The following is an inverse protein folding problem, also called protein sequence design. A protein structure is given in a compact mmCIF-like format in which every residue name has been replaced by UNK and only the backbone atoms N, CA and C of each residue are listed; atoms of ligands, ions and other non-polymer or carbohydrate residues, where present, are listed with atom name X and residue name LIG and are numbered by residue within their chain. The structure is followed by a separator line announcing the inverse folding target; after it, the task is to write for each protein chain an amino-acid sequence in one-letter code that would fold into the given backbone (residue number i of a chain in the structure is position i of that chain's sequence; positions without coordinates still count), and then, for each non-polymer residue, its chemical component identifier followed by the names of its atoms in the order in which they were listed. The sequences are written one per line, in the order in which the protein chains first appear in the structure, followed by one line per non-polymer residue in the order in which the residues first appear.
data_IF_250142337195
#
_entry.id   IF_250142337195
#
_cell.length_a   1.000
_cell.length_b   1.000
_cell.length_c   1.000
_cell.angle_alpha   90.00
_cell.angle_beta   90.00
_cell.angle_gamma   90.00
#
_symmetry.space_group_name_H-M   'P 1'
#
loop_
_entity.id
_entity.type
_entity.pdbx_description
1 polymer ?
#
# COMPACT_ATOMS: atom_id res chain seq x y z
N UNK A 1 9.79 -5.01 2.04
CA UNK A 1 9.63 -4.67 0.20
C UNK A 1 10.32 -3.18 0.48
N UNK A 2 9.61 -2.41 0.83
CA UNK A 2 9.52 -0.86 0.68
C UNK A 2 11.00 -0.49 1.27
N UNK A 3 11.84 -1.02 2.54
CA UNK A 3 12.78 -0.72 2.55
C UNK A 3 13.81 -0.96 1.67
N UNK A 4 13.68 -2.10 1.41
CA UNK A 4 14.50 -3.01 0.62
C UNK A 4 14.60 -2.27 -0.95
N UNK A 5 13.50 -1.54 -1.46
CA UNK A 5 13.27 -0.64 -2.17
C UNK A 5 14.17 0.88 -2.05
N UNK A 6 13.80 1.11 -0.68
CA UNK A 6 14.32 2.54 -0.58
C UNK A 6 16.32 2.58 -0.92
N UNK A 7 17.10 1.36 -0.06
CA UNK A 7 17.61 1.56 0.10
C UNK A 7 18.90 0.92 -1.18
N UNK A 8 17.85 -0.05 -2.43
CA UNK A 8 18.48 -1.21 -3.72
C UNK A 8 18.31 -0.08 -4.31
N UNK A 9 17.77 0.92 -4.52
CA UNK A 9 17.69 2.05 -5.22
C UNK A 9 18.03 3.50 -5.24
N UNK A 10 18.27 3.65 -3.81
CA UNK A 10 19.19 5.00 -3.37
C UNK A 10 18.17 6.02 -3.11
N UNK A 11 16.78 6.04 -3.01
CA UNK A 11 15.82 6.66 -3.50
C UNK A 11 15.13 7.18 -1.69
N UNK A 12 14.64 8.81 -2.25
CA UNK A 12 14.05 10.02 -1.19
C UNK A 12 12.87 8.95 -0.37
N UNK A 13 11.89 8.08 -1.30
CA UNK A 13 10.96 7.49 -0.79
C UNK A 13 10.91 6.14 -1.16
N UNK A 14 9.84 5.14 -0.70
CA UNK A 14 9.17 4.04 -1.30
C UNK A 14 8.01 3.47 -0.76
N UNK A 15 7.25 3.29 -1.79
CA UNK A 15 6.23 2.25 -2.10
C UNK A 15 5.98 1.26 -2.11
N UNK A 16 5.47 0.20 -1.41
CA UNK A 16 5.08 -1.10 -1.15
C UNK A 16 3.63 -1.34 -0.88
N UNK A 17 2.88 -2.38 -1.89
CA UNK A 17 1.84 -3.01 -2.22
C UNK A 17 1.80 -4.47 -1.89
N UNK A 18 1.07 -5.48 -1.26
CA UNK A 18 0.99 -6.61 -1.27
C UNK A 18 -0.34 -6.88 -0.66
N UNK A 19 -1.05 -7.72 -1.63
CA UNK A 19 -2.63 -8.57 -0.99
C UNK A 19 -2.97 -9.42 -2.90
N UNK A 20 -4.11 -9.73 -2.02
CA UNK A 20 -5.04 -10.78 -2.66
C UNK A 20 -5.94 -10.10 -3.87
N UNK A 21 -5.77 -9.90 -5.08
CA UNK A 21 -6.80 -8.76 -6.61
C UNK A 21 -7.92 -10.17 -6.57
N UNK A 22 -8.02 -11.31 -6.11
CA UNK A 22 -8.81 -12.20 -6.44
C UNK A 22 -8.54 -12.99 -8.23
N UNK A 23 -9.47 -13.43 -8.45
CA UNK A 23 -10.88 -13.94 -8.04
C UNK A 23 -10.35 -15.17 -7.00
N UNK A 24 -9.27 -15.59 -7.01
CA UNK A 24 -9.06 -16.87 -5.61
C UNK A 24 -7.92 -16.23 -5.20
N UNK A 25 -7.80 -17.27 -3.92
CA UNK A 25 -6.43 -17.23 -2.95
C UNK A 25 -6.33 -16.74 -2.17
N UNK A 26 -8.09 -16.34 -1.72
CA UNK A 26 -8.61 -15.57 -0.27
C UNK A 26 -8.95 -16.44 1.01
N UNK A 27 -8.43 -16.79 1.95
CA UNK A 27 -8.83 -17.45 2.93
C UNK A 27 -10.20 -16.17 4.19
N UNK A 28 -10.92 -16.89 4.80
CA UNK A 28 -11.95 -16.89 5.60
C UNK A 28 -10.58 -15.28 6.61
N UNK A 29 -9.71 -15.50 6.59
CA UNK A 29 -8.76 -14.76 7.77
C UNK A 29 -8.57 -13.18 6.98
N UNK A 30 -8.13 -13.99 5.35
CA UNK A 30 -7.22 -12.61 4.53
C UNK A 30 -8.02 -13.13 2.82
N UNK A 31 -9.42 -12.39 2.92
CA UNK A 31 -10.42 -12.73 1.79
C UNK A 31 -9.68 -11.35 0.79
N UNK A 32 -10.27 -12.29 -0.56
CA UNK A 32 -9.73 -11.06 -1.68
C UNK A 32 -10.43 -9.62 -1.62
N UNK A 33 -9.58 -9.30 -2.05
CA UNK A 33 -9.62 -7.48 -1.68
C UNK A 33 -8.51 -7.21 -0.76
N UNK A 34 -7.99 -8.03 0.10
CA UNK A 34 -7.50 -7.43 1.29
C UNK A 34 -5.86 -7.18 0.81
N UNK A 35 -5.16 -5.91 0.79
CA UNK A 35 -4.33 -5.42 0.55
C UNK A 35 -3.82 -4.43 1.55
N UNK A 36 -2.38 -4.99 1.67
CA UNK A 36 -1.32 -3.69 2.75
C UNK A 36 -0.35 -3.16 1.82
N UNK A 37 -0.20 -1.68 2.57
CA UNK A 37 0.46 -0.86 1.54
C UNK A 37 1.73 -0.40 2.36
N UNK A 38 2.28 -0.24 2.70
CA UNK A 38 3.95 0.40 3.26
C UNK A 38 4.15 1.94 1.94
N UNK A 39 4.18 3.09 2.93
CA UNK A 39 5.26 4.13 2.44
C UNK A 39 6.33 4.16 3.47
N UNK A 40 7.32 4.26 3.33
CA UNK A 40 8.30 4.61 3.74
C UNK A 40 9.42 5.97 2.95
N UNK A 41 9.66 6.87 3.94
CA UNK A 41 10.82 7.90 3.57
C UNK A 41 11.93 7.85 3.73
N UNK A 42 12.88 8.07 3.38
CA UNK A 42 14.62 8.35 3.90
C UNK A 42 14.81 8.87 5.30
N UNK A 43 14.41 9.77 5.56
CA UNK A 43 13.83 10.39 6.84
C UNK A 43 13.01 8.84 8.01
N UNK A 44 13.01 8.34 7.68
CA UNK A 44 12.64 7.15 8.89
C UNK A 44 10.99 7.39 8.34
N UNK A 45 10.07 8.37 8.61
CA UNK A 45 8.57 8.39 8.15
C UNK A 45 8.21 7.50 7.68
N UNK A 46 7.59 6.65 8.46
CA UNK A 46 6.82 5.32 7.48
C UNK A 46 5.35 4.95 7.98
N UNK A 47 4.42 5.01 6.83
CA UNK A 47 2.98 4.80 7.01
C UNK A 47 2.58 3.45 6.34
N UNK A 48 2.20 2.59 7.28
CA UNK A 48 1.55 1.03 6.42
C UNK A 48 0.07 1.01 6.92
N UNK A 49 -0.76 0.65 5.67
CA UNK A 49 -2.06 0.19 6.24
C UNK A 49 -2.19 -0.97 5.49
N UNK A 50 -3.49 -1.92 6.29
CA UNK A 50 -3.95 -2.66 5.61
C UNK A 50 -5.59 -2.27 5.38
N UNK A 51 -5.93 -2.52 4.11
CA UNK A 51 -7.55 -2.75 3.60
C UNK A 51 -8.28 -3.62 3.22
N UNK A 52 -9.14 -3.66 3.27
CA UNK A 52 -10.22 -4.63 2.02
C UNK A 52 -10.87 -3.70 0.77
N UNK A 53 -10.56 -3.76 -0.14
CA UNK A 53 -10.86 -2.80 -1.49
C UNK A 53 -12.21 -4.22 -2.54
N UNK A 54 -13.46 -3.26 -2.04
CA UNK A 54 -13.83 -4.32 -2.85
C UNK A 54 -13.40 -4.11 -4.71
N UNK A 55 -14.63 -5.11 -5.33
CA UNK A 55 -14.42 -5.21 -6.95
C UNK A 55 -14.09 -6.43 -7.20
N UNK A 56 -13.83 -6.56 -8.80
CA UNK A 56 -13.18 -7.27 -9.62
C UNK A 56 -11.56 -7.05 -9.24
N UNK A 57 -10.73 -8.27 -9.60
CA UNK A 57 -9.77 -8.24 -9.75
C UNK A 57 -8.52 -6.80 -10.48
N UNK A 58 -9.40 -6.48 -11.43
CA UNK A 58 -9.30 -5.14 -12.27
C UNK A 58 -9.03 -4.05 -11.23
N UNK A 59 -10.56 -4.08 -10.45
CA UNK A 59 -10.57 -2.62 -9.74
C UNK A 59 -9.92 -3.03 -8.49
N UNK A 60 -9.80 -3.81 -8.03
CA UNK A 60 -9.03 -3.89 -6.24
C UNK A 60 -7.37 -3.63 -7.02
N UNK A 61 -6.48 -3.91 -8.25
CA UNK A 61 -5.44 -3.21 -8.39
C UNK A 61 -5.39 -1.54 -8.89
N UNK A 62 -6.47 -1.43 -9.41
CA UNK A 62 -6.65 -0.09 -9.87
C UNK A 62 -7.22 0.93 -8.70
N UNK A 63 -7.48 0.69 -7.90
CA UNK A 63 -8.09 1.19 -6.23
C UNK A 63 -6.64 0.84 -5.43
N UNK A 64 -5.79 0.22 -5.64
CA UNK A 64 -4.75 -0.15 -5.05
C UNK A 64 -3.54 0.95 -5.11
N UNK A 65 -3.24 1.33 -6.52
CA UNK A 65 -2.52 2.14 -6.89
C UNK A 65 -2.66 3.59 -6.36
N UNK A 66 -4.37 4.11 -6.63
CA UNK A 66 -4.53 5.14 -5.85
C UNK A 66 -4.91 5.51 -4.46
N UNK A 67 -4.72 4.34 -3.53
CA UNK A 67 -4.71 3.80 -2.06
C UNK A 67 -3.07 4.41 -1.72
N UNK A 68 -1.88 3.74 -2.67
CA UNK A 68 -1.00 3.58 -2.19
C UNK A 68 -0.52 5.34 -2.38
N UNK A 69 -0.64 6.24 -3.96
CA UNK A 69 -0.20 7.39 -4.27
C UNK A 69 -1.04 8.33 -3.38
N UNK A 70 -2.23 7.88 -2.67
CA UNK A 70 -2.72 8.68 -1.46
C UNK A 70 -2.21 8.57 -0.08
N UNK A 71 -1.44 7.18 0.03
CA UNK A 71 -0.70 7.48 1.53
C UNK A 71 0.80 8.07 1.14
N UNK A 72 1.32 7.84 -0.14
CA UNK A 72 2.21 8.61 -0.31
C UNK A 72 2.42 10.18 -0.12
N UNK A 73 1.39 10.71 -0.97
CA UNK A 73 0.89 12.31 -1.11
C UNK A 73 1.12 12.76 0.57
N UNK A 74 0.27 11.83 1.68
CA UNK A 74 -0.14 12.12 2.48
C UNK A 74 1.06 12.27 3.79
N UNK A 75 1.72 11.57 3.54
CA UNK A 75 3.06 11.16 4.63
C UNK A 75 4.45 12.03 3.91
N UNK A 76 4.10 12.40 2.57
CA UNK A 76 5.00 13.51 2.13
C UNK A 76 4.85 15.03 3.04
N UNK A 77 3.03 15.26 2.78
CA UNK A 77 2.56 16.60 3.29
C UNK A 77 2.34 16.23 5.07
N UNK A 78 3.07 15.68 5.55
CA UNK A 78 2.70 15.61 6.92
C UNK A 78 1.42 15.55 7.54
N UNK A 79 0.27 15.37 6.69
CA UNK A 79 -0.98 15.03 6.89
C UNK A 79 -1.33 14.25 8.17
N UNK A 80 -1.98 14.10 9.20
CA UNK A 80 -2.19 13.20 9.78
C UNK A 80 -3.09 12.17 8.84
N UNK A 81 -3.24 10.48 9.34
CA UNK A 81 -4.35 9.91 8.86
C UNK A 81 -5.35 9.88 9.22
N UNK A 82 -6.57 10.07 8.43
CA UNK A 82 -8.31 10.17 8.90
C UNK A 82 -8.59 8.47 9.44
N UNK A 83 -9.32 8.36 10.27
CA UNK A 83 -9.48 7.05 11.15
C UNK A 83 -10.13 6.46 10.31
#
# INVERSE_FOLDING_TARGET
MAAGALQGFGADTATAITGIAGPSGGTPEKPVGTVCFTVLLDDGRTTTRTVRLPGNRSDIRERSTTVAMHLLRRTLSGIPGSP
#
